data_IF_021213727177
#
_entry.id   IF_021213727177
#
_cell.length_a   1.000
_cell.length_b   1.000
_cell.length_c   1.000
_cell.angle_alpha   90.00
_cell.angle_beta   90.00
_cell.angle_gamma   90.00
#
_symmetry.space_group_name_H-M   'P 1'
#
loop_
_entity.id
_entity.type
_entity.pdbx_description
1 polymer ?
#
# COMPACT_ATOMS: atom_id res chain seq x y z
N UNK A 1 -4.73 4.61 10.53
CA UNK A 1 -4.06 5.38 9.52
C UNK A 1 -5.45 5.58 8.35
N UNK A 2 -4.73 6.54 7.11
CA UNK A 2 -5.78 6.47 5.97
C UNK A 2 -5.21 6.30 5.16
N UNK A 3 -6.29 5.08 4.38
CA UNK A 3 -5.80 4.16 3.26
C UNK A 3 -6.72 4.16 2.83
N UNK A 4 -6.20 4.35 1.43
CA UNK A 4 -7.76 3.90 -0.01
C UNK A 4 -7.22 2.82 -0.78
N UNK A 5 -8.12 1.95 -0.83
CA UNK A 5 -8.15 0.34 -1.84
C UNK A 5 -8.75 0.58 -2.76
N UNK A 6 -7.70 0.09 -3.85
CA UNK A 6 -8.26 0.08 -5.60
C UNK A 6 -8.55 -0.81 -5.91
N UNK A 7 -9.76 -1.70 -7.10
CA UNK A 7 -9.99 -2.62 -7.57
C UNK A 7 -10.38 -3.28 -6.30
N UNK A 8 -11.65 -2.73 -5.34
CA UNK A 8 -11.78 -3.70 -4.46
C UNK A 8 -13.24 -4.62 -4.95
N UNK A 9 -13.15 -5.67 -5.12
CA UNK A 9 -14.31 -6.29 -5.03
C UNK A 9 -15.40 -6.20 -4.35
N UNK A 10 -16.67 -6.60 -4.57
CA UNK A 10 -18.05 -6.64 -3.07
C UNK A 10 -17.81 -7.73 -1.96
N UNK A 11 -17.49 -9.18 -2.32
CA UNK A 11 -16.63 -10.00 -1.52
C UNK A 11 -15.51 -9.36 -0.35
N UNK A 12 -14.64 -8.86 -1.14
CA UNK A 12 -13.81 -8.61 0.15
C UNK A 12 -14.09 -7.20 1.23
N UNK A 13 -15.12 -6.48 0.99
CA UNK A 13 -15.53 -5.63 1.48
C UNK A 13 -15.70 -5.95 3.46
N UNK A 14 -16.43 -7.59 3.33
CA UNK A 14 -17.06 -7.96 4.70
C UNK A 14 -15.93 -8.56 5.25
N UNK A 15 -14.72 -9.04 4.91
CA UNK A 15 -13.47 -9.59 5.30
C UNK A 15 -12.74 -8.73 5.77
N UNK A 16 -12.51 -7.04 4.88
CA UNK A 16 -11.61 -6.23 5.64
C UNK A 16 -12.37 -5.52 6.27
N UNK A 17 -13.39 -5.47 6.45
CA UNK A 17 -13.92 -4.90 7.36
C UNK A 17 -13.77 -5.01 8.65
N UNK A 18 -14.13 -6.74 8.69
CA UNK A 18 -14.10 -7.22 10.08
C UNK A 18 -12.46 -7.50 10.27
N UNK A 19 -11.44 -7.87 9.09
CA UNK A 19 -10.11 -7.41 9.69
C UNK A 19 -9.40 -6.27 10.49
N UNK A 20 -9.95 -5.15 9.69
CA UNK A 20 -9.43 -3.20 10.02
C UNK A 20 -10.69 -3.16 11.64
N UNK A 21 -11.38 -4.08 11.91
CA UNK A 21 -11.67 -3.64 13.22
C UNK A 21 -12.13 -2.18 13.92
N UNK A 22 -12.42 -1.17 12.41
CA UNK A 22 -11.99 0.15 12.77
C UNK A 22 -11.37 0.96 13.20
N UNK A 23 -9.83 0.28 13.63
CA UNK A 23 -8.71 0.55 13.69
C UNK A 23 -8.31 2.13 12.20
N UNK A 24 -8.22 1.66 10.80
CA UNK A 24 -7.87 2.22 10.01
C UNK A 24 -9.01 3.06 9.57
N UNK A 25 -8.77 4.12 8.63
CA UNK A 25 -9.82 4.91 8.09
C UNK A 25 -9.62 4.35 6.73
N UNK A 26 -10.39 2.94 6.04
CA UNK A 26 -10.10 2.64 4.34
C UNK A 26 -10.97 2.91 3.69
N UNK A 27 -10.63 3.58 2.09
CA UNK A 27 -11.26 4.54 1.74
C UNK A 27 -12.03 3.32 0.71
N UNK A 28 -12.75 2.32 0.09
CA UNK A 28 -12.71 1.22 -0.80
C UNK A 28 -13.45 1.94 -2.11
N UNK A 29 -12.54 2.08 -3.29
CA UNK A 29 -12.77 2.25 -4.60
C UNK A 29 -12.64 1.03 -5.47
N UNK A 30 -14.07 0.50 -6.08
CA UNK A 30 -13.88 0.01 -6.87
C UNK A 30 -13.59 0.01 -8.55
N UNK A 31 -12.83 1.24 -8.39
CA UNK A 31 -12.37 1.56 -9.97
C UNK A 31 -10.92 1.22 -9.84
N UNK A 32 -10.11 0.62 -11.01
CA UNK A 32 -8.28 0.94 -10.74
C UNK A 32 -8.11 1.66 -10.29
N UNK A 33 -6.57 1.57 -9.97
CA UNK A 33 -5.51 2.56 -9.94
C UNK A 33 -5.51 3.09 -11.25
N UNK A 34 -4.95 4.20 -11.95
CA UNK A 34 -4.94 4.98 -12.70
C UNK A 34 -4.11 6.54 -12.49
N UNK A 35 -3.87 7.15 -13.45
CA UNK A 35 -3.61 8.40 -13.33
C UNK A 35 -4.71 9.74 -12.81
N UNK A 36 -5.80 8.99 -13.41
CA UNK A 36 -7.08 9.97 -12.78
C UNK A 36 -7.41 9.39 -11.60
N UNK A 37 -7.53 8.43 -11.21
CA UNK A 37 -7.91 7.35 -9.93
C UNK A 37 -6.98 7.64 -8.74
N UNK A 38 -5.59 8.13 -9.16
CA UNK A 38 -4.40 8.42 -8.12
C UNK A 38 -4.81 9.57 -7.16
N UNK A 39 -5.61 10.39 -7.81
CA UNK A 39 -6.11 11.83 -6.79
C UNK A 39 -6.68 11.36 -5.65
N UNK A 40 -7.40 10.06 -5.49
CA UNK A 40 -8.15 9.93 -4.78
C UNK A 40 -6.85 9.38 -3.42
N UNK A 41 -5.53 9.30 -3.77
CA UNK A 41 -4.95 8.74 -2.33
C UNK A 41 -4.51 10.02 -1.75
N UNK A 42 -4.59 11.12 -2.61
CA UNK A 42 -4.45 12.87 -1.56
C UNK A 42 -4.75 12.77 -0.33
N UNK A 43 -3.70 13.22 0.46
CA UNK A 43 -3.66 13.02 1.83
C UNK A 43 -4.25 12.02 2.72
N UNK A 44 -3.97 10.30 1.90
CA UNK A 44 -3.80 9.36 2.50
C UNK A 44 -2.21 8.76 2.83
N UNK A 45 -2.01 7.90 3.64
CA UNK A 45 -1.20 7.77 4.23
C UNK A 45 -0.73 6.49 3.48
N UNK A 46 -1.41 5.38 3.55
CA UNK A 46 -1.08 3.93 2.83
C UNK A 46 -2.19 3.81 1.22
N UNK A 47 -1.72 3.49 0.46
CA UNK A 47 -2.95 2.37 -0.97
C UNK A 47 -2.97 1.10 -0.99
N UNK A 48 -3.91 0.39 -0.98
CA UNK A 48 -3.78 -0.95 -1.48
C UNK A 48 -4.08 -0.85 -3.12
N UNK A 49 -3.68 -1.79 -3.55
CA UNK A 49 -3.58 -2.17 -5.09
C UNK A 49 -3.67 -3.64 -5.51
N UNK A 50 -4.82 -3.78 -6.09
CA UNK A 50 -4.51 -5.00 -7.20
C UNK A 50 -3.61 -5.61 -7.89
N UNK A 51 -3.51 -6.97 -8.29
CA UNK A 51 -2.43 -7.29 -9.45
C UNK A 51 -3.01 -6.09 -10.88
N UNK A 52 -4.38 -6.24 -11.08
CA UNK A 52 -4.55 -5.24 -12.20
C UNK A 52 -4.25 -3.89 -12.22
N UNK A 53 -3.73 -3.12 -11.53
CA UNK A 53 -3.43 -1.97 -11.40
C UNK A 53 -2.23 -1.59 -11.96
N UNK A 54 -2.64 0.09 -12.26
CA UNK A 54 -1.21 0.33 -12.75
C UNK A 54 0.14 0.59 -11.70
N UNK A 55 1.26 0.02 -11.44
CA UNK A 55 1.81 0.88 -10.66
C UNK A 55 3.23 1.14 -11.64
N UNK A 56 3.05 1.66 -12.66
CA UNK A 56 3.85 2.29 -13.27
C UNK A 56 5.00 3.40 -12.22
N UNK A 57 5.87 3.89 -12.67
CA UNK A 57 7.13 4.80 -12.46
C UNK A 57 6.39 6.24 -12.06
N UNK A 58 5.37 6.99 -13.27
CA UNK A 58 4.65 7.81 -12.97
C UNK A 58 3.49 7.56 -12.06
N UNK A 59 2.80 6.67 -11.79
CA UNK A 59 1.94 6.34 -11.16
C UNK A 59 2.80 6.94 -9.91
N UNK A 60 3.63 6.19 -9.23
CA UNK A 60 4.09 5.49 -7.93
C UNK A 60 4.94 7.11 -7.40
N UNK A 61 5.57 7.82 -8.77
CA UNK A 61 5.82 9.52 -8.24
C UNK A 61 4.26 10.33 -8.12
N UNK A 62 3.52 10.10 -8.58
CA UNK A 62 1.91 11.00 -8.40
C UNK A 62 1.57 10.49 -6.78
N UNK A 63 1.98 9.37 -6.73
CA UNK A 63 1.22 9.02 -5.26
C UNK A 63 2.44 9.45 -4.35
N UNK A 64 3.90 9.75 -4.40
CA UNK A 64 4.62 9.84 -3.61
C UNK A 64 4.33 11.62 -3.07
N UNK A 65 4.13 12.31 -4.44
CA UNK A 65 3.93 13.57 -4.07
C UNK A 65 2.37 14.21 -3.58
N UNK A 66 1.36 13.12 -3.31
CA UNK A 66 0.11 13.43 -2.91
C UNK A 66 0.66 12.86 -1.60
N UNK A 67 1.48 12.41 -0.79
CA UNK A 67 1.96 11.98 0.79
C UNK A 67 1.95 10.86 1.15
N UNK A 68 1.83 9.75 -0.24
CA UNK A 68 1.19 7.97 0.05
C UNK A 68 2.97 8.08 0.33
N UNK A 69 3.06 7.26 1.88
CA UNK A 69 4.26 6.45 2.18
C UNK A 69 3.87 5.24 2.49
N UNK A 70 3.51 4.43 1.91
CA UNK A 70 2.89 3.02 1.92
C UNK A 70 2.10 2.59 0.97
N UNK A 71 2.43 1.08 0.02
CA UNK A 71 1.65 0.44 -1.14
C UNK A 71 1.24 -0.69 -0.71
N UNK A 72 0.48 -1.26 -0.11
CA UNK A 72 -0.02 -2.84 -0.31
C UNK A 72 -0.36 -3.25 -1.24
N UNK A 73 0.63 -4.26 -2.25
CA UNK A 73 -0.25 -5.02 -3.57
C UNK A 73 -0.85 -5.70 -2.85
N UNK A 74 -1.81 -6.58 -3.80
CA UNK A 74 -2.29 -8.10 -3.29
C UNK A 74 -2.31 -8.22 -4.82
N UNK A 75 -1.10 -9.21 -4.53
CA UNK A 75 -0.71 -9.60 -6.37
C UNK A 75 -0.08 -11.14 -6.01
N UNK A 76 -0.21 -11.97 -6.66
CA UNK A 76 0.65 -13.21 -6.40
C UNK A 76 1.87 -12.97 -7.28
N UNK A 77 2.15 -11.60 -7.47
CA UNK A 77 3.47 -11.25 -8.59
C UNK A 77 3.63 -9.70 -8.25
N UNK A 78 5.51 -9.66 -8.11
CA UNK A 78 5.66 -8.13 -7.79
C UNK A 78 6.14 -7.78 -9.68
N UNK A 79 6.26 -8.54 -10.45
CA UNK A 79 6.74 -7.98 -11.87
C UNK A 79 6.57 -7.05 -12.19
N UNK A 80 4.85 -6.54 -12.24
CA UNK A 80 4.83 -5.06 -12.36
C UNK A 80 5.05 -3.99 -11.89
N UNK A 81 5.66 -4.05 -10.39
CA UNK A 81 5.44 -2.93 -9.33
C UNK A 81 7.19 -2.23 -9.69
N UNK A 82 7.24 -1.03 -9.91
CA UNK A 82 8.55 -0.68 -10.16
C UNK A 82 9.01 -0.22 -8.80
N UNK A 83 9.57 -1.03 -7.97
CA UNK A 83 10.76 -0.82 -6.81
C UNK A 83 11.25 -0.09 -6.75
N UNK A 84 12.25 0.03 -7.86
CA UNK A 84 13.57 1.08 -7.78
C UNK A 84 12.62 2.38 -7.74
N UNK A 85 12.20 3.08 -8.36
CA UNK A 85 10.80 3.67 -7.97
C UNK A 85 10.65 4.22 -6.80
N UNK A 86 9.61 3.16 -5.88
CA UNK A 86 9.39 3.27 -4.82
C UNK A 86 10.31 3.65 -3.69
N UNK A 87 11.66 2.76 -3.83
CA UNK A 87 12.50 2.95 -2.88
C UNK A 87 13.46 4.51 -3.12
N UNK A 88 13.52 4.84 -4.37
CA UNK A 88 13.95 6.66 -4.71
C UNK A 88 12.88 7.48 -3.91
N UNK A 89 11.71 7.01 -3.89
CA UNK A 89 10.74 8.22 -3.37
C UNK A 89 10.45 7.81 -2.13
N UNK A 90 11.23 6.93 -1.72
CA UNK A 90 10.83 6.11 0.29
C UNK A 90 9.61 5.90 0.56
N UNK A 91 9.17 5.05 -0.87
CA UNK A 91 7.54 4.28 -0.20
C UNK A 91 8.25 3.37 -0.31
N UNK A 92 7.49 2.38 0.65
CA UNK A 92 7.87 1.02 1.36
C UNK A 92 6.35 0.57 0.50
N UNK A 93 6.73 -0.68 0.36
CA UNK A 93 6.14 -1.63 -0.81
C UNK A 93 5.82 -3.03 -0.14
N UNK A 94 4.40 -3.12 0.32
CA UNK A 94 4.14 -4.71 0.74
C UNK A 94 3.57 -5.15 -0.53
N UNK A 95 3.56 -7.16 -0.14
CA UNK A 95 2.97 -7.64 -1.11
C UNK A 95 2.01 -8.80 -0.74
N UNK A 96 0.95 -9.26 -0.30
CA UNK A 96 -0.20 -9.53 -0.07
C UNK A 96 -0.67 -10.30 -1.38
N UNK A 97 -0.41 -12.04 -1.12
CA UNK A 97 -1.82 -12.65 -1.68
C UNK A 97 -2.88 -12.21 -2.03
N UNK A 98 -3.81 -12.24 -3.24
CA UNK A 98 -5.45 -11.72 -3.29
C UNK A 98 -5.75 -12.32 -2.13
N UNK A 99 -6.03 -13.48 -2.20
CA UNK A 99 -7.18 -14.15 -0.88
C UNK A 99 -7.00 -13.96 0.72
N UNK A 100 -5.32 -13.02 1.08
CA UNK A 100 -5.33 -13.07 2.22
C UNK A 100 -5.31 -11.69 2.85
N UNK A 101 -6.85 -11.31 2.84
CA UNK A 101 -7.34 -9.81 2.88
C UNK A 101 -6.79 -9.04 4.37
N UNK A 102 -7.04 -10.20 5.24
CA UNK A 102 -6.29 -9.96 6.97
C UNK A 102 -5.25 -9.63 6.94
N UNK A 103 -4.01 -10.35 5.95
CA UNK A 103 -2.64 -9.79 6.59
C UNK A 103 -2.58 -8.69 5.70
N UNK A 104 -3.28 -7.87 4.33
CA UNK A 104 -3.13 -6.83 4.48
C UNK A 104 -3.25 -5.78 5.56
N UNK A 105 -4.40 -5.68 6.28
CA UNK A 105 -4.67 -5.27 7.23
C UNK A 105 -3.81 -5.37 8.71
N UNK A 106 -2.45 -6.02 8.96
CA UNK A 106 -2.06 -6.78 9.58
C UNK A 106 -0.93 -6.13 9.12
N UNK A 107 -0.57 -5.82 8.00
CA UNK A 107 1.12 -4.89 7.61
C UNK A 107 0.20 -3.48 8.06
N UNK A 108 -0.82 -2.99 7.54
CA UNK A 108 -0.98 -1.52 7.84
C UNK A 108 -1.02 -1.07 9.37
N UNK A 109 -1.57 -2.16 10.26
CA UNK A 109 -1.04 -2.22 11.75
C UNK A 109 -0.08 -2.29 11.76
N UNK A 110 0.97 -2.80 11.17
CA UNK A 110 2.71 -2.65 11.56
C UNK A 110 3.27 -1.23 11.17
N UNK A 111 2.80 -0.81 9.68
CA UNK A 111 3.11 0.59 9.57
C UNK A 111 2.38 1.49 10.70
N UNK A 112 1.33 1.73 11.06
CA UNK A 112 1.07 2.60 12.32
C UNK A 112 1.86 2.37 13.52
N UNK A 113 2.38 1.39 13.46
CA UNK A 113 3.39 1.41 14.89
C UNK A 113 4.80 1.68 14.24
N UNK A 114 5.03 2.65 13.08
CA UNK A 114 6.66 2.28 12.76
C UNK A 114 7.27 1.03 12.42
N UNK A 115 6.66 0.06 12.77
CA UNK A 115 7.46 -1.57 12.41
C UNK A 115 7.85 -1.56 11.02
N UNK A 116 8.99 -1.96 10.79
CA UNK A 116 9.53 -2.61 8.91
C UNK A 116 8.68 -3.62 9.25
N UNK A 117 8.19 -4.09 7.88
CA UNK A 117 7.24 -5.89 7.77
C UNK A 117 8.19 -6.14 6.71
N UNK A 118 7.96 -7.50 7.38
CA UNK A 118 9.27 -8.47 6.76
C UNK A 118 9.99 -8.04 5.79
N UNK A 119 10.90 -9.27 5.04
CA UNK A 119 11.99 -9.47 4.48
C UNK A 119 11.52 -8.67 2.91
N UNK A 120 10.32 -7.96 2.49
CA UNK A 120 9.89 -7.52 1.23
C UNK A 120 10.50 -6.13 1.39
N UNK A 121 10.37 -5.69 2.91
CA UNK A 121 10.88 -4.31 3.03
C UNK A 121 12.39 -3.85 1.97
N UNK A 122 12.04 -3.34 1.36
CA UNK A 122 12.86 -2.42 0.30
C UNK A 122 13.82 -1.77 1.01
N UNK A 123 13.40 -0.96 2.30
CA UNK A 123 13.85 -0.18 3.37
C UNK A 123 15.02 -0.43 3.76
N UNK A 124 15.92 -1.25 3.49
CA UNK A 124 17.26 -1.64 3.94
C UNK A 124 18.25 -0.62 3.87
N UNK A 125 18.05 0.68 2.95
CA UNK A 125 18.49 2.12 2.87
C UNK A 125 18.08 2.96 3.62
N UNK A 126 17.01 2.80 4.51
CA UNK A 126 16.02 3.94 5.28
C UNK A 126 16.12 3.36 6.75
N UNK A 127 15.53 2.18 6.75
CA UNK A 127 15.88 1.76 8.40
C UNK A 127 17.29 1.58 9.02
N UNK A 128 18.42 1.79 8.52
CA UNK A 128 19.55 1.76 8.76
C UNK A 128 19.90 3.18 9.66
N UNK A 129 19.29 4.12 9.28
CA UNK A 129 19.44 5.61 9.61
C UNK A 129 18.72 5.75 10.78
N UNK A 130 17.94 5.00 11.23
CA UNK A 130 17.34 5.26 12.54
C UNK A 130 18.02 4.58 13.86
N UNK A 131 18.77 3.28 13.40
CA UNK A 131 19.09 2.71 14.77
C UNK A 131 20.26 3.20 15.81
N UNK A 132 20.26 4.44 15.07
CA UNK A 132 21.67 5.31 16.08
C UNK A 132 20.95 6.41 16.42
N UNK A 133 20.29 6.74 17.70
CA UNK A 133 20.11 8.19 17.94
C UNK A 133 19.67 7.42 19.89
#
# INVERSE_FOLDING_TARGET
>A
MRVVAYSVKPFEKEPLSRANQKKHDITLISNSLGAETAEFARGKDAVVVAASDDLSAPVVIRLAGLGVKYIAARAASVSHINRDTALKWGIKISVVPEDNIAEVIANLDKWQENKCVGKACACAAVCAAKEQR
#
